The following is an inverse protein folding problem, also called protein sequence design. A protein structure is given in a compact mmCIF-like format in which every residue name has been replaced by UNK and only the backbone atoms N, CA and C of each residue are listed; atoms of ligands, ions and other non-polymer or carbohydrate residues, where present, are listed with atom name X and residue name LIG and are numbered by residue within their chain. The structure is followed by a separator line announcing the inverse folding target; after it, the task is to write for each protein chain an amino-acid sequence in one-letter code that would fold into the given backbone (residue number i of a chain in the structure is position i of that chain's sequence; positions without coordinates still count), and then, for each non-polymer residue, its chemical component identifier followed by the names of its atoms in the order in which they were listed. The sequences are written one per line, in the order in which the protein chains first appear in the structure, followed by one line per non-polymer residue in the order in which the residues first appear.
data_IF_463896598355
#
_entry.id   IF_463896598355
#
_cell.length_a   1.000
_cell.length_b   1.000
_cell.length_c   1.000
_cell.angle_alpha   90.00
_cell.angle_beta   90.00
_cell.angle_gamma   90.00
#
_symmetry.space_group_name_H-M   'P 1'
#
loop_
_entity.id
_entity.type
_entity.pdbx_description
1 polymer ?
#
# COMPACT_ATOMS: atom_id res chain seq x y z
N UNK A 1 9.53 -25.57 -16.93
CA UNK A 1 8.49 -25.97 -18.20
C UNK A 1 8.91 -25.00 -19.17
N UNK A 2 8.58 -23.36 -19.15
CA UNK A 2 8.48 -22.27 -19.37
C UNK A 2 10.29 -22.25 -20.94
N UNK A 3 10.74 -22.24 -20.01
CA UNK A 3 12.26 -22.95 -20.78
C UNK A 3 12.40 -23.94 -21.86
N UNK A 4 11.65 -25.11 -21.44
CA UNK A 4 11.43 -26.48 -22.12
C UNK A 4 10.59 -25.78 -23.62
N UNK A 5 9.66 -24.97 -23.02
CA UNK A 5 8.46 -24.11 -24.40
C UNK A 5 9.24 -23.66 -25.18
N UNK A 6 9.84 -22.93 -24.59
CA UNK A 6 10.99 -21.88 -25.10
C UNK A 6 11.92 -22.02 -26.26
N UNK A 7 12.69 -23.53 -25.96
CA UNK A 7 13.67 -23.73 -26.54
C UNK A 7 13.15 -25.08 -27.27
N UNK A 8 12.37 -25.53 -26.82
CA UNK A 8 11.95 -27.23 -27.79
C UNK A 8 10.72 -26.98 -28.75
N UNK A 9 9.67 -26.16 -28.05
CA UNK A 9 8.33 -26.11 -28.63
C UNK A 9 8.26 -24.42 -29.16
N UNK A 10 9.09 -23.83 -29.89
CA UNK A 10 9.04 -22.23 -29.71
C UNK A 10 8.07 -21.64 -30.52
N UNK A 11 7.58 -22.34 -31.62
CA UNK A 11 6.49 -22.38 -32.27
C UNK A 11 4.72 -22.17 -31.67
N UNK A 12 4.64 -23.26 -30.44
CA UNK A 12 3.45 -22.88 -29.37
C UNK A 12 3.25 -21.21 -29.19
N UNK A 13 4.52 -21.14 -28.59
CA UNK A 13 4.58 -19.67 -27.83
C UNK A 13 4.63 -18.42 -29.28
N UNK A 14 4.79 -18.56 -30.38
CA UNK A 14 4.67 -18.09 -31.79
C UNK A 14 3.16 -17.69 -32.23
N UNK A 15 2.86 -19.43 -32.30
CA UNK A 15 1.25 -19.56 -32.90
C UNK A 15 0.30 -19.10 -31.56
N UNK A 16 0.95 -18.42 -30.70
CA UNK A 16 -0.01 -17.60 -29.22
C UNK A 16 -0.84 -19.11 -28.38
N UNK A 17 -0.38 -20.34 -28.31
CA UNK A 17 -0.87 -21.09 -27.93
C UNK A 17 -0.74 -21.24 -26.55
N UNK A 18 0.32 -21.03 -26.07
CA UNK A 18 1.11 -21.28 -24.60
C UNK A 18 0.52 -20.30 -23.77
N UNK A 19 -0.55 -20.54 -22.54
CA UNK A 19 -1.02 -19.80 -21.68
C UNK A 19 -0.71 -20.43 -19.87
N UNK A 20 -0.66 -19.55 -19.29
CA UNK A 20 -0.34 -19.46 -17.98
C UNK A 20 -2.20 -19.70 -16.59
N UNK A 21 -2.33 -20.53 -16.53
CA UNK A 21 -3.52 -20.82 -15.75
C UNK A 21 -3.61 -20.05 -14.44
N UNK A 22 -4.17 -18.93 -13.74
CA UNK A 22 -3.93 -18.11 -12.90
C UNK A 22 -5.21 -18.64 -11.62
N UNK A 23 -4.71 -19.39 -10.76
CA UNK A 23 -5.37 -19.56 -9.62
C UNK A 23 -6.07 -18.65 -8.83
N UNK A 24 -6.94 -18.61 -7.63
CA UNK A 24 -7.15 -17.43 -7.15
C UNK A 24 -5.87 -18.29 -5.47
N UNK A 25 -5.82 -16.42 -5.70
CA UNK A 25 -4.44 -16.83 -4.33
C UNK A 25 -5.41 -16.80 -2.70
N UNK A 26 -6.51 -16.05 -2.87
CA UNK A 26 -7.50 -16.15 -1.96
C UNK A 26 -8.64 -16.48 -1.65
N UNK A 27 -9.13 -17.01 -0.76
CA UNK A 27 -10.77 -17.91 -0.55
C UNK A 27 -11.32 -16.99 0.73
N UNK A 28 -12.16 -16.02 0.47
CA UNK A 28 -12.95 -15.76 1.50
C UNK A 28 -14.20 -16.06 1.79
N UNK A 29 -14.79 -16.14 3.14
CA UNK A 29 -16.00 -16.51 3.38
C UNK A 29 -16.47 -16.04 4.55
N UNK A 30 -17.89 -15.43 4.34
CA UNK A 30 -18.81 -14.93 5.72
C UNK A 30 -20.35 -15.81 5.61
N UNK A 31 -20.42 -15.95 6.48
CA UNK A 31 -21.49 -17.31 6.84
C UNK A 31 -21.54 -18.38 5.91
N UNK A 32 -22.65 -17.72 4.86
CA UNK A 32 -22.42 -19.09 3.65
C UNK A 32 -22.17 -18.51 2.24
N UNK A 33 -21.48 -17.32 2.28
CA UNK A 33 -20.83 -17.18 0.98
C UNK A 33 -19.75 -17.10 1.13
N UNK A 34 -19.15 -17.98 0.08
CA UNK A 34 -17.81 -17.91 -0.49
C UNK A 34 -17.00 -17.11 -1.88
N UNK A 35 -16.21 -16.45 -1.33
CA UNK A 35 -15.62 -15.86 -2.97
C UNK A 35 -14.24 -16.13 -2.98
N UNK A 36 -13.89 -16.18 -4.25
CA UNK A 36 -12.48 -16.63 -4.44
C UNK A 36 -11.85 -15.29 -5.46
N UNK A 37 -10.48 -14.41 -4.70
CA UNK A 37 -10.10 -13.55 -4.93
C UNK A 37 -8.69 -13.69 -6.00
N UNK A 38 -8.51 -13.29 -7.05
CA UNK A 38 -6.71 -13.84 -7.70
C UNK A 38 -6.08 -13.18 -6.80
N UNK A 39 -5.81 -12.14 -6.42
CA UNK A 39 -4.54 -11.59 -5.60
C UNK A 39 -4.96 -10.68 -4.80
N UNK A 40 -3.63 -9.87 -3.91
CA UNK A 40 -4.00 -9.11 -3.02
C UNK A 40 -4.75 -7.93 -2.81
N UNK A 41 -4.26 -6.77 -4.53
CA UNK A 41 -5.62 -5.81 -4.27
C UNK A 41 -7.26 -6.44 -4.46
N UNK A 42 -7.38 -7.80 -5.09
CA UNK A 42 -8.49 -8.29 -4.99
C UNK A 42 -9.63 -8.38 -3.64
N UNK A 43 -8.50 -8.89 -2.87
CA UNK A 43 -8.62 -9.25 -1.33
C UNK A 43 -8.66 -7.26 -0.49
N UNK A 44 -7.91 -7.02 -0.90
CA UNK A 44 -8.27 -5.71 -0.36
C UNK A 44 -9.18 -4.73 -1.11
N UNK A 45 -9.68 -4.38 -2.31
CA UNK A 45 -10.93 -3.89 -2.48
C UNK A 45 -12.08 -4.93 -2.52
N UNK A 46 -11.89 -5.85 -2.17
CA UNK A 46 -13.39 -7.29 -1.37
C UNK A 46 -13.58 -6.18 0.21
N UNK A 47 -12.04 -6.09 1.05
CA UNK A 47 -12.31 -5.54 2.63
C UNK A 47 -12.72 -4.43 2.45
N UNK A 48 -12.37 -3.48 1.69
CA UNK A 48 -12.71 -1.63 1.50
C UNK A 48 -14.33 -1.69 1.19
N UNK A 49 -14.87 -2.97 0.05
CA UNK A 49 -16.39 -2.67 -0.10
C UNK A 49 -16.97 -3.26 1.55
N UNK A 50 -16.61 -4.06 1.49
CA UNK A 50 -17.22 -4.39 3.22
C UNK A 50 -16.87 -4.21 4.77
N UNK A 51 -16.44 -3.03 4.22
CA UNK A 51 -15.66 -2.09 5.64
C UNK A 51 -16.18 -0.70 5.32
N UNK A 52 -16.25 -0.54 4.34
CA UNK A 52 -17.02 0.94 4.24
C UNK A 52 -18.96 0.47 3.91
N UNK A 53 -19.54 -0.53 3.84
CA UNK A 53 -20.54 -0.79 4.31
C UNK A 53 -21.58 -0.22 5.42
N UNK A 54 -22.37 0.42 5.65
CA UNK A 54 -22.87 1.38 6.76
C UNK A 54 -21.84 2.23 7.74
N UNK A 55 -20.71 2.62 6.82
CA UNK A 55 -19.93 3.22 7.65
C UNK A 55 -20.31 5.10 6.98
N UNK A 56 -20.08 6.07 7.79
CA UNK A 56 -20.33 7.54 7.76
C UNK A 56 -18.87 7.92 7.94
N UNK A 57 -18.13 8.67 7.59
CA UNK A 57 -17.44 9.55 7.49
C UNK A 57 -17.51 11.24 7.82
N UNK A 58 -17.79 11.66 9.12
CA UNK A 58 -17.93 13.28 9.57
C UNK A 58 -16.76 13.63 9.26
N UNK A 59 -16.67 15.04 8.68
CA UNK A 59 -15.37 15.66 8.75
C UNK A 59 -15.85 17.09 9.86
N UNK A 60 -14.37 17.50 10.03
CA UNK A 60 -14.36 18.46 11.28
C UNK A 60 -15.14 19.67 10.95
N UNK A 61 -15.56 19.86 9.90
CA UNK A 61 -16.44 20.97 9.21
C UNK A 61 -18.01 20.63 9.32
N UNK A 62 -18.45 19.41 9.55
CA UNK A 62 -19.81 19.23 8.99
C UNK A 62 -20.05 18.32 8.27
N UNK A 63 -18.98 18.54 7.07
CA UNK A 63 -19.70 16.88 6.01
C UNK A 63 -19.53 15.91 6.15
N UNK A 64 -20.49 15.43 5.91
CA UNK A 64 -20.81 13.77 5.44
C UNK A 64 -20.16 13.11 4.28
N UNK A 65 -19.44 12.02 4.53
CA UNK A 65 -18.84 10.92 3.42
C UNK A 65 -19.42 10.15 3.61
N UNK A 66 -20.17 8.97 2.77
CA UNK A 66 -20.31 7.83 2.57
C UNK A 66 -20.49 7.06 1.11
N UNK A 67 -20.22 5.21 0.91
CA UNK A 67 -20.59 4.72 -0.05
C UNK A 67 -19.45 5.20 -0.76
N UNK A 68 -19.64 5.31 -2.24
CA UNK A 68 -18.94 5.82 -3.41
C UNK A 68 -17.96 6.84 -2.79
N UNK A 69 -18.33 7.96 -2.23
CA UNK A 69 -17.39 9.27 -1.54
C UNK A 69 -16.60 8.21 -0.73
N UNK A 70 -16.92 7.69 0.13
CA UNK A 70 -16.03 6.96 1.36
C UNK A 70 -15.07 6.03 0.50
N UNK A 71 -15.10 5.66 -0.43
CA UNK A 71 -14.39 4.45 -1.24
C UNK A 71 -13.53 5.30 -1.35
N UNK A 72 -13.70 6.71 -2.05
CA UNK A 72 -12.60 7.38 -3.20
C UNK A 72 -11.79 7.74 -1.96
N UNK A 73 -12.00 8.24 -0.58
CA UNK A 73 -11.09 8.74 0.49
C UNK A 73 -10.51 7.98 0.92
N UNK A 74 -11.26 6.50 1.15
CA UNK A 74 -10.19 5.57 1.78
C UNK A 74 -9.34 4.95 0.45
N UNK A 75 -9.23 5.12 -0.75
CA UNK A 75 -8.35 4.71 -2.16
C UNK A 75 -7.26 5.30 -2.26
N UNK A 76 -7.64 7.30 -1.77
CA UNK A 76 -6.30 7.88 -1.53
C UNK A 76 -5.67 7.78 -0.63
N UNK A 77 -5.99 7.06 0.71
CA UNK A 77 -5.47 7.20 1.62
C UNK A 77 -4.66 5.51 1.41
N UNK A 78 -5.08 4.48 0.59
CA UNK A 78 -4.16 2.94 0.23
C UNK A 78 -2.92 4.04 -1.04
N UNK A 79 -3.19 4.95 -1.39
CA UNK A 79 -2.22 5.73 -2.41
C UNK A 79 -1.21 6.39 -1.91
N UNK A 80 -1.67 7.08 -1.02
CA UNK A 80 -0.91 7.74 0.06
C UNK A 80 -0.01 6.82 1.05
N UNK A 81 -0.44 5.62 1.59
CA UNK A 81 0.72 4.60 2.22
C UNK A 81 1.28 3.60 0.77
N UNK A 82 0.94 3.85 -0.29
CA UNK A 82 1.95 3.29 -1.37
C UNK A 82 2.89 4.13 -1.03
N UNK A 83 2.17 5.57 -1.26
CA UNK A 83 3.40 6.31 -1.43
C UNK A 83 4.72 6.43 -0.48
N UNK A 84 4.06 6.50 1.12
CA UNK A 84 5.29 6.42 1.86
C UNK A 84 5.38 5.42 2.66
N UNK A 85 5.47 4.08 1.73
CA UNK A 85 6.17 2.73 1.43
C UNK A 85 7.21 2.78 1.11
N UNK A 86 7.68 3.81 -0.40
CA UNK A 86 8.65 4.16 -0.57
C UNK A 86 9.44 4.56 -0.25
N UNK A 87 9.22 5.34 0.89
CA UNK A 87 10.33 6.08 1.93
C UNK A 87 11.50 4.97 2.71
N UNK A 88 12.74 5.95 2.84
CA UNK A 88 13.72 4.82 3.65
C UNK A 88 12.93 4.48 5.11
N UNK A 89 13.26 3.38 5.63
CA UNK A 89 12.28 2.94 6.72
C UNK A 89 12.69 3.51 7.83
N UNK A 90 13.68 4.26 7.83
CA UNK A 90 14.22 4.95 9.44
C UNK A 90 12.73 6.21 9.43
N UNK A 91 12.58 6.89 8.43
CA UNK A 91 10.97 7.83 8.82
C UNK A 91 9.83 6.78 8.97
N UNK A 92 9.76 7.21 10.11
CA UNK A 92 8.31 6.95 10.76
C UNK A 92 7.17 7.27 9.99
N UNK A 93 6.23 6.17 9.56
CA UNK A 93 5.26 6.41 8.65
C UNK A 93 4.00 7.30 9.02
N UNK A 94 3.55 6.98 10.45
CA UNK A 94 2.84 8.21 11.11
C UNK A 94 3.00 9.89 11.20
N UNK A 95 4.68 9.65 10.83
CA UNK A 95 5.50 11.56 11.18
C UNK A 95 5.35 11.67 9.90
N UNK A 96 5.69 10.96 8.33
CA UNK A 96 5.53 10.94 7.04
C UNK A 96 4.00 11.51 6.99
N UNK A 97 3.11 11.34 7.43
CA UNK A 97 1.43 10.82 7.16
C UNK A 97 1.38 12.02 8.07
N UNK A 98 1.52 12.70 9.50
CA UNK A 98 0.61 14.22 9.28
C UNK A 98 1.75 15.09 9.05
N UNK A 99 3.01 15.06 8.57
CA UNK A 99 3.78 15.85 7.69
C UNK A 99 3.11 16.06 6.53
N UNK A 100 2.72 15.44 6.14
CA UNK A 100 1.89 15.30 4.44
C UNK A 100 0.59 16.45 4.77
N UNK A 101 -0.23 16.14 5.69
CA UNK A 101 -1.51 16.77 6.31
C UNK A 101 -0.76 18.14 6.40
N UNK A 102 0.32 18.15 7.16
CA UNK A 102 0.88 19.60 7.20
C UNK A 102 1.46 20.51 6.42
N UNK A 103 1.61 19.96 5.29
CA UNK A 103 1.79 20.38 3.47
C UNK A 103 3.60 20.49 3.70
N UNK A 104 3.56 19.63 4.46
CA UNK A 104 5.60 19.64 4.32
C UNK A 104 6.16 19.14 3.39
N UNK A 105 5.71 18.63 2.27
CA UNK A 105 5.89 17.88 0.96
C UNK A 105 5.69 18.92 0.00
N UNK A 106 4.83 20.17 0.30
CA UNK A 106 4.60 21.22 -1.11
C UNK A 106 6.01 21.67 -1.27
N UNK A 107 6.33 21.91 -2.52
CA UNK A 107 7.47 22.55 -2.86
C UNK A 107 7.97 23.92 -2.67
N UNK A 108 6.45 24.78 -2.59
CA UNK A 108 6.12 26.05 -1.84
C UNK A 108 6.68 26.32 -0.32
N UNK A 109 5.89 24.85 0.35
CA UNK A 109 6.70 24.91 1.66
C UNK A 109 8.06 25.16 1.84
N UNK A 110 8.95 24.59 1.48
CA UNK A 110 10.23 24.68 1.87
C UNK A 110 11.03 26.18 1.41
N UNK A 111 10.19 26.71 0.77
CA UNK A 111 10.72 28.03 -0.13
C UNK A 111 10.11 29.14 1.04
N UNK A 112 8.89 29.09 1.40
CA UNK A 112 8.04 29.83 2.33
C UNK A 112 8.41 29.85 3.67
N UNK A 113 7.20 29.89 3.89
CA UNK A 113 7.05 29.36 5.65
C UNK A 113 8.04 28.28 6.09
N UNK A 114 8.65 27.47 6.06
CA UNK A 114 8.84 26.16 6.76
C UNK A 114 8.95 26.03 8.38
N UNK A 115 9.18 27.07 8.99
CA UNK A 115 9.12 26.81 10.71
C UNK A 115 7.77 26.93 10.97
N UNK A 116 7.00 27.69 10.16
CA UNK A 116 5.22 27.34 10.54
C UNK A 116 4.28 26.00 10.25
N UNK A 117 4.73 25.21 8.78
CA UNK A 117 4.93 24.03 8.37
C UNK A 117 5.47 22.47 9.61
N UNK A 118 6.63 23.07 10.62
CA UNK A 118 7.64 22.18 11.32
C UNK A 118 6.40 22.60 12.14
N UNK A 119 5.72 23.68 12.67
CA UNK A 119 4.94 23.99 14.10
C UNK A 119 3.87 23.29 13.93
N UNK A 120 3.13 23.02 12.57
CA UNK A 120 1.71 22.29 12.43
C UNK A 120 2.33 20.99 12.44
N UNK A 121 3.15 20.49 11.87
CA UNK A 121 3.76 18.93 11.64
C UNK A 121 3.46 18.38 13.68
N UNK A 122 4.27 19.17 14.00
CA UNK A 122 4.19 18.95 15.94
C UNK A 122 2.80 19.28 16.65
N UNK A 123 1.89 20.11 16.13
CA UNK A 123 0.60 19.78 16.62
C UNK A 123 -0.19 19.09 16.41
N UNK A 124 -0.04 18.24 14.90
CA UNK A 124 -0.32 17.53 14.57
C UNK A 124 -0.10 15.87 15.40
N UNK A 125 1.33 15.87 15.59
CA UNK A 125 1.82 14.68 16.10
C UNK A 125 1.48 14.94 17.93
N UNK A 126 0.93 16.12 18.01
CA UNK A 126 0.55 16.15 19.52
C UNK A 126 -1.47 15.61 19.28
N UNK A 127 -1.61 15.52 18.35
CA UNK A 127 -3.29 15.35 18.32
C UNK A 127 -3.68 14.23 18.18
N UNK A 128 -2.22 13.27 17.89
CA UNK A 128 -2.45 11.50 17.70
C UNK A 128 -1.52 10.82 19.13
N UNK A 129 -1.16 11.82 19.75
CA UNK A 129 -0.50 11.51 20.76
C UNK A 129 -0.91 11.54 22.19
N UNK A 130 -1.01 10.38 23.09
CA UNK A 130 -1.58 10.03 24.41
C UNK A 130 -1.06 11.25 25.04
N UNK A 131 -2.09 11.59 26.07
CA UNK A 131 -1.93 13.16 26.83
C UNK A 131 -0.23 12.85 27.28
N UNK A 132 -0.11 12.21 27.99
CA UNK A 132 1.32 11.98 28.66
C UNK A 132 2.69 12.12 27.36
N UNK A 133 2.05 11.98 26.19
CA UNK A 133 2.99 11.81 25.58
C UNK A 133 3.55 13.03 24.44
N UNK A 134 2.82 13.75 23.92
CA UNK A 134 2.58 15.51 23.99
C UNK A 134 3.73 15.54 24.23
N UNK A 135 4.27 17.25 23.72
CA UNK A 135 5.18 18.05 23.77
C UNK A 135 5.91 18.11 23.10
N UNK A 136 5.51 17.68 21.34
CA UNK A 136 6.27 18.30 20.09
C UNK A 136 6.29 19.51 19.84
N UNK A 137 7.73 19.66 19.47
CA UNK A 137 8.13 21.11 18.92
C UNK A 137 8.57 20.81 17.72
N UNK A 138 9.11 21.70 16.78
CA UNK A 138 9.14 21.34 15.21
C UNK A 138 10.74 23.00 15.11
N UNK A 139 11.28 22.65 14.74
CA UNK A 139 12.59 23.50 14.38
C UNK A 139 13.16 23.46 13.04
N UNK A 140 13.52 24.03 12.15
CA UNK A 140 14.46 24.05 10.59
C UNK A 140 15.70 23.69 11.14
N UNK A 141 16.49 22.84 10.35
CA UNK A 141 17.53 22.46 10.01
C UNK A 141 18.77 23.14 9.46
N UNK A 142 19.48 22.66 9.38
CA UNK A 142 20.99 23.73 8.62
C UNK A 142 20.64 23.42 7.06
N UNK A 143 20.15 21.94 7.13
CA UNK A 143 19.95 21.65 5.62
C UNK A 143 18.58 22.03 4.82
N UNK A 144 17.30 22.79 5.64
CA UNK A 144 16.48 22.99 5.13
C UNK A 144 15.64 21.84 5.54
N UNK A 145 15.79 21.44 6.44
CA UNK A 145 15.11 20.49 6.68
C UNK A 145 13.62 20.52 8.33
N UNK A 146 13.33 19.58 8.80
CA UNK A 146 12.40 19.58 9.88
C UNK A 146 12.77 18.59 11.13
N UNK A 147 13.46 19.23 11.90
CA UNK A 147 13.54 18.32 13.01
C UNK A 147 12.32 18.87 14.55
N UNK A 148 12.06 17.34 14.55
CA UNK A 148 10.55 17.11 15.58
C UNK A 148 11.15 16.83 17.16
N UNK A 149 11.02 17.48 17.87
CA UNK A 149 11.39 16.92 19.36
C UNK A 149 10.09 17.16 20.57
N UNK A 150 10.53 16.37 21.44
CA UNK A 150 9.49 16.13 22.06
C UNK A 150 10.49 15.31 23.51
N UNK A 151 10.08 15.49 24.63
CA UNK A 151 10.69 15.18 26.10
C UNK A 151 9.31 13.94 26.77
N UNK A 152 9.91 12.83 26.46
CA UNK A 152 9.47 11.95 27.11
C UNK A 152 9.72 10.81 28.13
N UNK A 153 9.37 10.93 29.49
CA UNK A 153 9.48 10.22 30.38
C UNK A 153 11.17 10.95 31.01
N UNK A 154 11.41 11.98 30.90
CA UNK A 154 12.85 12.88 30.80
C UNK A 154 13.56 12.67 29.75
N UNK A 155 13.48 11.73 28.89
CA UNK A 155 14.49 11.31 27.30
C UNK A 155 13.97 12.45 25.97
N UNK A 156 14.76 13.52 25.82
CA UNK A 156 14.55 13.77 24.61
C UNK A 156 14.65 12.40 22.98
N UNK A 157 13.24 12.51 22.42
CA UNK A 157 12.91 11.96 21.52
C UNK A 157 12.66 13.03 20.40
N UNK A 158 14.24 13.00 19.53
CA UNK A 158 14.19 13.66 18.25
C UNK A 158 13.67 12.59 16.52
N UNK A 159 13.30 13.61 15.78
CA UNK A 159 12.95 12.78 14.18
C UNK A 159 13.19 14.14 13.80
N UNK A 160 13.82 13.46 12.01
CA UNK A 160 14.31 14.95 11.63
C UNK A 160 14.05 14.11 10.46
N UNK A 161 13.21 14.93 9.34
CA UNK A 161 13.01 14.71 8.24
C UNK A 161 13.71 15.89 7.22
N UNK A 162 14.95 15.26 6.83
CA UNK A 162 16.28 15.95 6.52
C UNK A 162 16.21 16.77 4.86
N UNK A 163 16.49 18.07 4.71
CA UNK A 163 16.24 18.49 3.31
C UNK A 163 16.15 17.86 2.43
N UNK A 164 17.23 17.11 1.82
CA UNK A 164 17.43 16.40 0.46
C UNK A 164 16.42 15.27 0.56
N UNK A 165 15.38 14.88 1.45
CA UNK A 165 14.46 14.31 1.45
C UNK A 165 12.85 14.84 1.54
N UNK A 166 12.95 15.93 1.82
CA UNK A 166 11.96 16.36 1.75
C UNK A 166 11.53 17.31 0.42
N UNK A 167 12.90 16.92 -0.49
CA UNK A 167 13.28 17.43 -1.59
C UNK A 167 13.31 16.35 -2.82
N UNK A 168 13.32 15.09 -2.37
CA UNK A 168 13.15 13.75 -2.86
C UNK A 168 11.79 13.65 -3.99
N UNK A 169 11.82 12.56 -4.70
CA UNK A 169 10.92 12.35 -5.71
C UNK A 169 9.47 11.78 -5.37
N UNK A 170 9.62 11.11 -3.79
CA UNK A 170 8.87 10.43 -2.86
C UNK A 170 8.10 11.91 -2.58
N UNK A 171 8.46 12.38 -1.98
CA UNK A 171 8.14 13.93 -1.55
C UNK A 171 7.52 14.37 -1.80
N UNK A 172 7.96 14.85 -3.62
CA UNK A 172 6.99 15.64 -4.65
C UNK A 172 5.64 14.69 -4.59
N UNK A 173 5.58 13.62 -4.91
CA UNK A 173 4.70 12.55 -5.41
C UNK A 173 3.50 12.29 -3.77
N UNK A 174 4.03 12.73 -2.63
CA UNK A 174 3.28 13.08 -1.07
C UNK A 174 2.61 14.37 -1.89
N UNK A 175 3.32 15.32 -2.10
CA UNK A 175 2.82 16.72 -1.92
C UNK A 175 1.59 16.84 -3.11
N UNK A 176 1.45 15.87 -4.04
CA UNK A 176 0.24 16.40 -4.78
C UNK A 176 -1.23 16.04 -4.13
N UNK A 177 -0.73 15.52 -2.85
CA UNK A 177 -1.91 15.12 -2.08
C UNK A 177 -2.15 15.83 -1.02
N UNK A 178 -1.22 16.84 -1.27
CA UNK A 178 -1.67 17.77 0.14
C UNK A 178 -2.94 18.38 0.42
N UNK A 179 -3.79 18.61 -0.50
CA UNK A 179 -4.92 19.60 -0.67
C UNK A 179 -5.92 18.83 -0.24
N UNK A 180 -6.36 17.12 -1.06
CA UNK A 180 -7.19 16.60 -0.33
C UNK A 180 -6.99 16.26 0.97
N UNK A 181 -5.75 15.69 1.11
CA UNK A 181 -5.34 15.74 2.92
C UNK A 181 -5.87 16.72 3.79
N UNK A 182 -5.69 17.71 2.92
CA UNK A 182 -6.00 18.77 4.10
C UNK A 182 -7.53 18.82 4.53
N UNK A 183 -8.65 18.81 3.17
CA UNK A 183 -9.96 18.86 3.10
C UNK A 183 -10.17 17.54 3.92
N UNK A 184 -9.85 16.70 3.98
CA UNK A 184 -10.96 15.42 4.61
C UNK A 184 -9.73 15.43 6.23
N UNK A 185 -8.42 15.72 6.38
CA UNK A 185 -8.15 15.40 7.60
C UNK A 185 -7.47 16.43 8.33
N UNK A 186 -7.54 18.31 7.76
CA UNK A 186 -7.04 18.98 8.41
C UNK A 186 -7.64 19.28 9.83
N UNK A 187 -8.61 19.15 10.40
CA UNK A 187 -9.51 18.61 11.22
C UNK A 187 -9.65 17.16 11.60
N UNK A 188 -9.79 16.62 12.81
CA UNK A 188 -10.54 15.31 13.54
C UNK A 188 -11.37 14.88 12.61
N UNK A 189 -11.31 13.63 12.08
CA UNK A 189 -12.85 13.39 11.58
C UNK A 189 -13.25 12.15 12.46
N UNK A 190 -14.66 11.93 12.88
CA UNK A 190 -15.45 10.55 13.06
C UNK A 190 -15.96 9.86 11.90
N UNK A 191 -15.30 8.38 12.30
CA UNK A 191 -15.93 7.44 11.58
C UNK A 191 -17.10 7.10 12.51
N UNK A 192 -18.39 7.09 11.87
CA UNK A 192 -19.16 6.85 12.54
C UNK A 192 -20.23 5.17 11.82
N UNK A 193 -20.46 4.20 12.63
CA UNK A 193 -21.26 2.97 12.02
C UNK A 193 -21.76 2.20 13.45
N UNK A 194 -23.59 2.48 12.91
CA UNK A 194 -24.23 2.02 13.90
C UNK A 194 -24.38 2.59 15.47
N UNK A 195 -23.42 1.46 16.10
CA UNK A 195 -23.35 1.94 17.46
C UNK A 195 -21.98 2.37 18.16
N UNK A 196 -21.25 2.28 16.95
CA UNK A 196 -19.65 2.78 17.20
C UNK A 196 -19.34 4.21 16.35
N UNK A 197 -18.51 4.64 17.46
CA UNK A 197 -17.34 6.09 16.75
C UNK A 197 -16.28 6.18 17.08
N UNK A 198 -15.47 6.24 15.75
CA UNK A 198 -13.91 6.13 15.91
C UNK A 198 -13.27 7.47 15.63
N UNK A 199 -12.75 8.32 16.26
CA UNK A 199 -11.97 9.05 15.77
C UNK A 199 -10.80 8.53 14.69
N UNK A 200 -10.77 9.70 13.94
CA UNK A 200 -10.05 9.74 12.77
C UNK A 200 -8.82 10.89 12.38
N UNK A 201 -7.52 10.78 12.37
CA UNK A 201 -6.37 11.51 12.57
C UNK A 201 -6.05 12.04 11.20
N UNK A 202 -5.81 10.60 10.21
CA UNK A 202 -5.30 10.53 8.80
C UNK A 202 -5.89 9.61 8.37
N UNK A 203 -5.45 9.67 7.18
CA UNK A 203 -5.88 8.66 6.09
C UNK A 203 -4.89 7.01 6.39
N UNK A 204 -3.99 6.60 7.13
CA UNK A 204 -3.81 5.68 7.96
C UNK A 204 -4.59 5.07 8.58
N UNK A 205 -5.01 5.93 9.63
CA UNK A 205 -6.22 5.57 10.46
C UNK A 205 -7.68 5.32 9.57
N UNK A 206 -8.28 5.79 9.32
CA UNK A 206 -8.77 5.76 7.96
C UNK A 206 -9.32 4.19 7.54
N UNK A 207 -7.75 3.80 6.95
CA UNK A 207 -7.82 3.06 6.13
C UNK A 207 -7.69 1.68 7.16
N UNK A 208 -7.08 1.69 8.17
CA UNK A 208 -6.97 0.69 9.08
C UNK A 208 -8.41 0.30 9.73
N UNK A 209 -9.09 1.65 9.99
CA UNK A 209 -10.75 1.28 10.52
C UNK A 209 -11.15 0.50 9.29
N UNK A 210 -11.21 0.80 8.09
CA UNK A 210 -11.70 0.16 7.10
C UNK A 210 -11.73 -1.37 6.75
N UNK A 211 -10.51 -1.47 6.77
CA UNK A 211 -9.98 -3.18 6.90
C UNK A 211 -10.13 -3.14 7.85
N UNK A 212 -10.22 -3.08 8.87
CA UNK A 212 -10.57 -3.68 10.65
C UNK A 212 -11.78 -4.33 10.29
N UNK A 213 -12.83 -3.10 10.01
CA UNK A 213 -13.73 -3.94 10.15
C UNK A 213 -14.44 -4.98 8.45
N UNK A 214 -13.78 -4.69 7.57
CA UNK A 214 -14.39 -5.50 6.24
C UNK A 214 -13.32 -6.83 6.64
N UNK A 215 -13.16 -7.40 7.62
CA UNK A 215 -11.82 -8.39 7.98
C UNK A 215 -13.11 -8.87 8.80
N UNK A 216 -13.66 -8.49 9.59
CA UNK A 216 -15.12 -8.63 10.86
C UNK A 216 -15.42 -9.62 10.72
N UNK A 217 -15.25 -11.18 10.99
CA UNK A 217 -15.98 -12.15 10.56
C UNK A 217 -15.97 -13.01 9.51
N UNK A 218 -14.72 -12.15 9.06
CA UNK A 218 -14.46 -13.11 7.32
C UNK A 218 -13.26 -14.29 8.18
N UNK A 219 -13.75 -15.33 7.55
CA UNK A 219 -13.04 -16.82 7.03
C UNK A 219 -11.62 -16.51 5.66
N UNK A 220 -10.88 -16.33 6.28
CA UNK A 220 -9.57 -15.91 5.20
C UNK A 220 -8.54 -17.26 4.83
N UNK A 221 -8.93 -17.78 3.61
CA UNK A 221 -7.95 -18.75 3.36
C UNK A 221 -6.40 -18.16 2.41
N UNK A 222 -5.37 -18.75 2.12
CA UNK A 222 -4.67 -18.26 1.59
C UNK A 222 -4.18 -19.23 0.85
N UNK A 223 -4.22 -19.72 -0.39
CA UNK A 223 -3.47 -20.91 -1.36
C UNK A 223 -2.12 -20.48 -1.29
N UNK A 224 -1.52 -21.45 -1.06
CA UNK A 224 0.04 -21.50 -1.49
C UNK A 224 0.45 -22.04 -2.91
N UNK A 225 -0.42 -23.10 -3.11
CA UNK A 225 -0.55 -24.20 -4.51
C UNK A 225 -1.68 -24.74 -4.59
N UNK A 226 -1.58 -25.31 -6.02
CA UNK A 226 -2.75 -25.73 -6.37
C UNK A 226 -3.10 -27.45 -5.80
N UNK A 227 -2.05 -27.97 -4.82
CA UNK A 227 -2.36 -29.24 -4.06
C UNK A 227 -3.33 -28.88 -3.20
N UNK A 228 -3.31 -27.75 -2.59
CA UNK A 228 -4.07 -27.00 -1.47
C UNK A 228 -5.68 -27.46 -1.98
N UNK A 229 -6.14 -27.34 -3.36
CA UNK A 229 -7.30 -27.62 -3.57
C UNK A 229 -7.73 -28.49 -4.00
N UNK A 230 -9.01 -29.08 -3.60
CA UNK A 230 -10.16 -30.11 -3.42
C UNK A 230 -10.11 -30.54 -5.41
N UNK A 231 -10.41 -31.38 -6.21
CA UNK A 231 -10.72 -31.31 -7.57
C UNK A 231 -11.94 -30.00 -7.93
N UNK A 232 -12.80 -30.30 -7.04
CA UNK A 232 -14.32 -29.35 -7.88
C UNK A 232 -13.44 -27.75 -7.25
N UNK A 233 -12.46 -27.04 -6.60
CA UNK A 233 -12.51 -25.83 -6.24
C UNK A 233 -11.52 -25.63 -7.65
N UNK A 234 -10.60 -26.49 -8.33
CA UNK A 234 -9.64 -26.57 -9.46
C UNK A 234 -10.18 -26.00 -9.88
N UNK A 235 -11.58 -27.17 -10.34
CA UNK A 235 -12.43 -27.00 -11.48
C UNK A 235 -12.99 -25.65 -11.80
N UNK A 236 -13.58 -25.41 -10.66
CA UNK A 236 -14.58 -23.85 -10.16
C UNK A 236 -13.59 -22.78 -10.73
N UNK A 237 -12.41 -22.55 -9.93
CA UNK A 237 -11.80 -21.36 -9.67
C UNK A 237 -10.57 -21.55 -11.27
N UNK A 238 -10.29 -21.97 -11.79
CA UNK A 238 -8.89 -22.37 -12.75
C UNK A 238 -8.97 -23.46 -13.95
N UNK A 239 -9.87 -23.98 -14.14
CA UNK A 239 -10.34 -24.76 -15.23
C UNK A 239 -11.51 -24.16 -16.30
N UNK A 240 -12.77 -24.50 -15.33
CA UNK A 240 -14.05 -23.86 -15.87
C UNK A 240 -13.51 -23.01 -16.96
N UNK A 241 -14.28 -22.66 -18.20
CA UNK A 241 -14.04 -22.01 -19.33
C UNK A 241 -14.92 -20.34 -18.85
N UNK A 242 -15.81 -20.46 -18.43
CA UNK A 242 -16.79 -19.56 -17.72
C UNK A 242 -16.16 -18.51 -16.49
N UNK A 243 -14.84 -19.20 -15.90
CA UNK A 243 -14.42 -18.60 -14.93
C UNK A 243 -13.02 -18.44 -14.73
N UNK A 244 -12.29 -19.17 -15.28
CA UNK A 244 -10.56 -19.07 -15.67
C UNK A 244 -10.58 -17.85 -16.12
N UNK A 245 -9.07 -17.45 -15.54
CA UNK A 245 -8.14 -16.27 -15.81
C UNK A 245 -6.99 -17.14 -16.52
N UNK A 246 -6.54 -16.45 -17.75
CA UNK A 246 -5.42 -17.48 -18.24
C UNK A 246 -3.94 -15.87 -18.43
N UNK A 247 -3.40 -16.05 -18.68
CA UNK A 247 -2.01 -14.89 -18.78
C UNK A 247 -1.62 -16.01 -20.36
N UNK A 248 -1.45 -14.87 -21.59
CA UNK A 248 -1.11 -15.88 -22.76
C UNK A 248 0.97 -15.49 -22.26
N UNK A 249 1.41 -16.40 -22.63
CA UNK A 249 2.93 -16.31 -23.06
C UNK A 249 3.38 -15.54 -24.13
N UNK A 250 3.63 -14.73 -24.04
CA UNK A 250 4.31 -13.78 -25.07
C UNK A 250 5.95 -13.73 -25.34
N UNK A 251 6.68 -13.43 -26.17
CA UNK A 251 8.15 -13.34 -26.49
C UNK A 251 8.36 -11.92 -27.40
N UNK A 252 8.83 -10.44 -26.93
CA UNK A 252 8.82 -9.55 -27.31
C UNK A 252 9.90 -9.12 -27.92
N UNK A 253 11.18 -9.46 -27.44
CA UNK A 253 12.46 -9.49 -27.64
C UNK A 253 13.11 -11.30 -27.71
N UNK A 254 13.43 -11.74 -28.80
CA UNK A 254 13.93 -13.24 -28.52
C UNK A 254 15.57 -13.07 -28.39
N UNK A 255 16.21 -11.98 -28.16
CA UNK A 255 17.64 -11.86 -27.82
C UNK A 255 17.97 -11.94 -26.24
N UNK A 256 16.63 -11.02 -25.75
CA UNK A 256 16.99 -10.58 -23.97
C UNK A 256 15.95 -11.96 -23.48
N UNK A 257 15.22 -12.98 -23.77
CA UNK A 257 14.70 -13.77 -23.62
C UNK A 257 15.70 -14.93 -23.21
N UNK A 258 16.36 -15.08 -24.55
CA UNK A 258 17.26 -15.93 -24.35
C UNK A 258 18.60 -16.08 -23.55
N UNK A 259 18.86 -14.64 -23.31
CA UNK A 259 19.63 -13.88 -22.35
C UNK A 259 18.96 -14.41 -20.71
N UNK A 260 18.12 -13.74 -20.53
CA UNK A 260 17.33 -14.07 -19.19
C UNK A 260 17.48 -15.94 -18.73
N UNK A 261 16.55 -16.59 -20.01
CA UNK A 261 16.71 -17.73 -19.52
C UNK A 261 18.02 -18.46 -19.35
N UNK A 262 18.88 -18.44 -19.85
CA UNK A 262 20.92 -18.39 -19.39
C UNK A 262 21.12 -17.85 -18.77
N UNK A 263 21.00 -17.09 -18.38
CA UNK A 263 21.33 -16.69 -16.74
C UNK A 263 20.38 -17.46 -15.85
N UNK A 264 19.25 -17.26 -15.61
CA UNK A 264 18.29 -18.24 -14.68
C UNK A 264 18.69 -19.53 -14.78
N UNK A 265 18.64 -20.24 -15.77
CA UNK A 265 18.51 -21.92 -16.23
C UNK A 265 19.68 -22.38 -16.60
N UNK A 266 20.75 -21.80 -16.62
CA UNK A 266 22.21 -21.91 -17.33
C UNK A 266 22.69 -22.91 -16.26
N UNK A 267 24.47 -23.40 -16.45
CA UNK A 267 24.86 -24.47 -15.58
C UNK A 267 25.62 -23.13 -14.95
N UNK A 268 26.08 -22.25 -15.09
CA UNK A 268 26.96 -21.18 -14.61
C UNK A 268 26.11 -20.53 -13.62
N UNK A 269 26.38 -20.08 -12.42
CA UNK A 269 25.42 -19.98 -11.07
C UNK A 269 26.18 -18.30 -10.47
N UNK A 270 27.01 -17.67 -10.86
CA UNK A 270 27.19 -16.39 -10.75
C UNK A 270 26.20 -15.41 -11.68
N UNK A 271 26.00 -15.63 -12.79
CA UNK A 271 25.09 -14.71 -13.92
C UNK A 271 23.27 -14.94 -12.75
N UNK A 272 23.40 -16.01 -12.10
CA UNK A 272 21.55 -15.97 -11.97
C UNK A 272 22.20 -15.19 -10.09
N UNK A 273 23.13 -15.75 -9.82
CA UNK A 273 22.85 -14.74 -8.14
C UNK A 273 23.24 -13.42 -8.61
N UNK A 274 23.91 -12.82 -9.18
CA UNK A 274 24.17 -11.57 -9.72
C UNK A 274 22.56 -10.68 -9.97
N UNK A 275 21.67 -11.59 -10.43
CA UNK A 275 20.79 -10.90 -11.14
C UNK A 275 19.74 -10.97 -10.19
N UNK A 276 19.88 -12.61 -9.30
CA UNK A 276 19.10 -12.12 -7.96
C UNK A 276 18.93 -11.09 -7.06
N UNK A 277 20.37 -10.46 -7.07
CA UNK A 277 21.16 -9.82 -5.86
C UNK A 277 20.62 -8.33 -6.88
N UNK A 278 20.61 -8.23 -7.96
CA UNK A 278 20.22 -6.91 -9.06
C UNK A 278 18.63 -6.58 -8.42
N UNK A 279 18.00 -7.45 -8.15
CA UNK A 279 16.33 -7.58 -8.30
C UNK A 279 15.71 -8.22 -7.13
N UNK A 280 16.97 -8.11 -6.23
CA UNK A 280 16.06 -8.55 -4.75
C UNK A 280 14.93 -7.64 -4.06
N UNK A 281 15.25 -6.62 -4.82
CA UNK A 281 14.19 -5.22 -3.90
C UNK A 281 13.07 -4.57 -4.78
N UNK A 282 13.03 -5.17 -6.38
CA UNK A 282 11.70 -5.54 -6.81
C UNK A 282 10.90 -6.82 -6.77
N UNK A 283 11.29 -7.83 -5.90
CA UNK A 283 10.73 -9.40 -5.95
C UNK A 283 9.33 -8.33 -4.84
N UNK A 284 8.29 -9.05 -5.24
CA UNK A 284 6.69 -9.30 -4.69
C UNK A 284 6.49 -10.49 -4.68
N UNK A 285 5.43 -10.79 -3.70
CA UNK A 285 4.89 -12.08 -3.04
C UNK A 285 5.65 -12.66 -2.57
N UNK A 286 6.86 -12.85 -2.70
CA UNK A 286 7.50 -13.62 -1.40
C UNK A 286 6.64 -15.04 -0.73
N UNK A 287 6.92 -16.19 -0.97
CA UNK A 287 6.68 -16.69 -0.22
C UNK A 287 7.58 -17.48 1.34
N UNK A 288 7.15 -16.90 2.25
CA UNK A 288 8.07 -17.46 3.12
C UNK A 288 7.73 -18.51 4.13
#
# INVERSE_FOLDING_TARGET
LLTFFYRQMPELIEGGYLYIAQPPLYKVARGKSEVYLKDQNALDDYLVQQGVDGAVLKLGDGAEMAGQDLIRVVDEARQLRRVLDAFPTHYPRHILEQAAIAGAFVPGAIEGDLQGVADMVAKRLDLIALEYEKGWHGRITQDHGIRLARILRGVEEVRTLDGPMLRSGEARRTGTLTQSLQEVYGKPAKLERKDRTQMIYGPLDLLKAILEEGERGLSLQRYKGLGEMNPSQLWETTLDPDARTFLQVKVEDMAEADDLFTKLMGDVVEPRREFIQQNALSVENLDF
#
